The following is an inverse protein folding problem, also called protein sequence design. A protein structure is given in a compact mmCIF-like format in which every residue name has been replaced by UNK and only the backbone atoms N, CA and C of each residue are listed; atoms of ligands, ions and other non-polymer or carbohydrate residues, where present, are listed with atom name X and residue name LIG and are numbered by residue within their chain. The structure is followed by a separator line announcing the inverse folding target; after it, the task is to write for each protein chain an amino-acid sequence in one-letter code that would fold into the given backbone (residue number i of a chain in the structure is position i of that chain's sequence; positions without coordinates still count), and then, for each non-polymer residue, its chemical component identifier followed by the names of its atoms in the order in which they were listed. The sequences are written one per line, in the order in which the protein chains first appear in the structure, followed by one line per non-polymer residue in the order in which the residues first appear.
data_IF_849030764400
#
_entry.id   IF_849030764400
#
_cell.length_a   1.000
_cell.length_b   1.000
_cell.length_c   1.000
_cell.angle_alpha   90.00
_cell.angle_beta   90.00
_cell.angle_gamma   90.00
#
_symmetry.space_group_name_H-M   'P 1'
#
loop_
_entity.id
_entity.type
_entity.pdbx_description
1 polymer ?
#
# COMPACT_ATOMS: atom_id res chain seq x y z
N UNK A 1 13.56 -1.41 -11.93
CA UNK A 1 12.62 -0.52 -12.22
C UNK A 1 11.28 -0.92 -11.11
N UNK A 2 10.78 -2.24 -10.92
CA UNK A 2 9.76 -2.44 -10.73
C UNK A 2 9.86 -2.34 -8.84
N UNK A 3 10.73 -2.64 -8.12
CA UNK A 3 10.86 -2.76 -7.03
C UNK A 3 11.53 -1.26 -6.49
N UNK A 4 12.20 -0.45 -7.12
CA UNK A 4 12.18 1.08 -7.00
C UNK A 4 11.06 1.88 -7.15
N UNK A 5 10.31 1.74 -7.75
CA UNK A 5 8.88 2.04 -8.35
C UNK A 5 8.32 2.48 -6.82
N UNK A 6 8.45 0.92 -6.42
CA UNK A 6 7.10 0.27 -5.11
C UNK A 6 8.02 1.07 -3.93
N UNK A 7 9.46 0.99 -3.89
CA UNK A 7 9.62 1.96 -2.90
C UNK A 7 9.51 3.46 -2.90
N UNK A 8 9.67 4.03 -3.85
CA UNK A 8 9.04 5.31 -3.65
C UNK A 8 7.35 5.68 -3.62
N UNK A 9 6.62 4.85 -3.96
CA UNK A 9 5.30 4.55 -4.12
C UNK A 9 5.10 4.53 -2.09
N UNK A 10 5.61 3.69 -1.71
CA UNK A 10 5.49 3.38 -0.36
C UNK A 10 6.15 4.99 0.78
N UNK A 11 7.24 5.04 0.03
CA UNK A 11 7.68 6.53 0.71
C UNK A 11 6.46 7.44 0.40
N UNK A 12 6.08 7.93 -0.83
CA UNK A 12 4.90 8.75 -1.01
C UNK A 12 3.62 8.27 -0.05
N UNK A 13 3.36 7.11 0.18
CA UNK A 13 2.04 6.98 0.95
C UNK A 13 2.77 7.33 2.41
N UNK A 14 3.59 7.20 2.93
CA UNK A 14 4.20 7.42 4.56
C UNK A 14 4.11 8.63 4.60
N UNK A 15 4.90 9.73 3.46
CA UNK A 15 4.64 10.74 3.67
C UNK A 15 3.09 11.21 3.58
N UNK A 16 2.23 10.98 3.00
CA UNK A 16 0.88 11.62 2.94
C UNK A 16 0.30 11.14 4.35
N UNK A 17 1.05 9.87 5.23
CA UNK A 17 -0.01 9.20 6.21
C UNK A 17 0.65 10.42 7.45
N UNK A 18 1.84 10.51 7.17
CA UNK A 18 2.40 11.35 8.25
C UNK A 18 1.87 13.44 7.99
N UNK A 19 1.20 13.45 6.88
CA UNK A 19 0.42 14.64 7.07
C UNK A 19 -1.13 14.37 7.47
N UNK A 20 -1.35 13.54 7.88
CA UNK A 20 -2.57 12.94 8.14
C UNK A 20 -2.69 13.09 9.75
N UNK A 21 -1.71 12.19 10.27
CA UNK A 21 -1.10 12.06 11.87
C UNK A 21 -2.04 13.48 12.60
N UNK A 22 -2.20 14.85 12.32
CA UNK A 22 -3.21 15.50 12.81
C UNK A 22 -4.61 15.02 13.11
N UNK A 23 -5.38 14.02 12.34
CA UNK A 23 -6.79 14.06 13.01
C UNK A 23 -7.14 12.57 13.07
N UNK A 24 -6.32 11.49 12.47
CA UNK A 24 -6.69 10.29 12.20
C UNK A 24 -5.88 9.15 12.19
N UNK A 25 -5.49 8.54 13.27
CA UNK A 25 -4.85 7.30 14.14
C UNK A 25 -4.67 5.74 13.40
N UNK A 26 -5.90 5.85 12.83
CA UNK A 26 -6.83 4.14 12.73
C UNK A 26 -6.30 4.63 11.13
N UNK A 27 -6.11 5.96 10.05
CA UNK A 27 -5.73 5.55 8.97
C UNK A 27 -4.86 4.99 9.07
N UNK A 28 -3.64 5.62 9.89
CA UNK A 28 -1.83 5.45 9.93
C UNK A 28 -1.97 4.33 10.46
N UNK A 29 -1.94 3.56 10.83
CA UNK A 29 -2.02 2.72 11.24
C UNK A 29 -2.05 1.31 10.58
N UNK A 30 -3.56 1.44 9.94
CA UNK A 30 -3.81 0.23 8.44
C UNK A 30 -2.75 0.51 7.48
N UNK A 31 -2.12 1.79 7.29
CA UNK A 31 -1.47 2.28 6.07
C UNK A 31 0.01 1.21 6.64
N UNK A 32 0.18 1.68 8.02
CA UNK A 32 1.52 0.98 8.56
C UNK A 32 1.65 -0.52 8.27
N UNK A 33 0.50 -0.66 8.87
CA UNK A 33 0.25 -2.37 8.35
C UNK A 33 0.48 -2.95 6.89
N UNK A 34 -0.04 -2.23 5.90
CA UNK A 34 -0.26 -2.47 4.88
C UNK A 34 1.37 -2.60 3.99
N UNK A 35 2.18 -1.29 4.12
CA UNK A 35 3.45 -1.32 4.22
C UNK A 35 4.10 -2.33 4.60
N UNK A 36 3.93 -2.65 6.05
CA UNK A 36 4.82 -4.02 6.11
C UNK A 36 4.40 -5.35 5.34
N UNK A 37 3.36 -5.64 5.23
CA UNK A 37 2.45 -6.79 4.44
C UNK A 37 3.48 -7.04 3.06
N UNK A 38 3.16 -5.42 2.38
CA UNK A 38 4.15 -5.59 0.86
C UNK A 38 5.23 -5.41 0.63
N UNK A 39 5.97 -5.22 2.14
CA UNK A 39 7.25 -5.29 1.97
C UNK A 39 8.22 -6.46 2.11
N UNK A 40 7.38 -7.42 3.12
CA UNK A 40 7.31 -8.83 3.04
C UNK A 40 7.55 -9.29 2.16
N UNK A 41 5.85 -9.09 0.94
CA UNK A 41 5.96 -9.60 -0.11
C UNK A 41 7.26 -9.46 -1.35
N UNK A 42 7.74 -8.27 -0.55
CA UNK A 42 9.00 -7.91 -1.97
C UNK A 42 10.05 -8.85 -1.57
N UNK A 43 10.04 -8.89 -0.11
CA UNK A 43 11.03 -9.81 0.37
C UNK A 43 10.86 -11.38 -0.21
N UNK A 44 9.50 -11.85 -0.04
CA UNK A 44 9.45 -12.88 -0.38
C UNK A 44 8.14 -12.91 -1.44
N UNK A 45 8.74 -12.83 -3.10
CA UNK A 45 7.91 -13.68 -3.68
C UNK A 45 7.26 -14.51 -4.34
N UNK A 46 7.75 -15.29 -4.11
CA UNK A 46 6.86 -16.94 -4.35
C UNK A 46 6.12 -16.72 -3.19
N UNK A 47 5.61 -16.41 -2.32
CA UNK A 47 5.09 -16.56 -1.20
C UNK A 47 3.08 -15.85 -1.73
N UNK A 48 2.83 -16.94 -3.24
CA UNK A 48 1.90 -16.35 -3.91
C UNK A 48 0.07 -16.33 -3.08
N UNK A 49 0.43 -16.68 -1.26
CA UNK A 49 -0.85 -16.85 -0.55
C UNK A 49 -0.83 -15.66 -0.20
N UNK A 50 0.48 -15.04 0.56
CA UNK A 50 0.33 -13.96 0.58
C UNK A 50 0.33 -12.93 0.12
N UNK A 51 1.09 -12.82 -1.27
CA UNK A 51 0.66 -11.72 -2.79
C UNK A 51 -0.93 -11.76 -2.64
N UNK A 52 -1.92 -12.31 -2.49
CA UNK A 52 -3.28 -12.76 -2.44
C UNK A 52 -3.98 -11.91 -1.39
N UNK A 53 -3.10 -12.30 -0.45
CA UNK A 53 -3.99 -11.92 0.84
C UNK A 53 -3.38 -9.89 1.07
N UNK A 54 -2.40 -9.48 0.11
CA UNK A 54 -2.09 -7.99 0.50
C UNK A 54 -2.61 -7.21 -0.71
N UNK A 55 -3.07 -7.84 -1.75
CA UNK A 55 -3.75 -7.02 -3.00
C UNK A 55 -5.01 -6.98 -2.10
N UNK A 56 -5.98 -8.45 -1.72
CA UNK A 56 -7.05 -8.13 -1.25
C UNK A 56 -7.25 -7.06 -0.02
N UNK A 57 -6.07 -6.74 0.77
CA UNK A 57 -6.51 -5.57 1.56
C UNK A 57 -6.00 -4.71 1.38
N UNK A 58 -5.29 -4.35 0.21
CA UNK A 58 -4.78 -3.11 -0.56
C UNK A 58 -6.34 -2.35 -1.03
N UNK A 59 -7.37 -3.46 -1.79
CA UNK A 59 -8.17 -3.28 -2.28
C UNK A 59 -8.99 -2.71 -1.18
N UNK A 60 -9.28 -3.40 -0.25
CA UNK A 60 -10.50 -3.02 1.23
C UNK A 60 -10.09 -1.52 1.50
N UNK A 61 -8.48 -1.42 1.57
CA UNK A 61 -8.05 0.04 2.21
C UNK A 61 -8.46 1.17 0.64
N UNK A 62 -8.13 0.84 -0.58
CA UNK A 62 -8.76 1.48 -1.31
C UNK A 62 -10.22 2.21 -1.31
N UNK A 63 -10.92 1.46 -1.18
CA UNK A 63 -12.66 1.51 -0.92
C UNK A 63 -12.91 1.76 -0.02
N UNK A 64 -12.52 2.14 1.25
CA UNK A 64 -12.80 2.59 2.43
C UNK A 64 -11.88 4.25 2.32
N UNK A 65 -10.55 4.06 1.93
CA UNK A 65 -9.83 5.59 1.69
C UNK A 65 -10.46 6.19 0.60
N UNK A 66 -11.31 5.93 -0.27
CA UNK A 66 -11.73 6.93 -1.41
C UNK A 66 -12.73 7.90 -1.66
N UNK A 67 -13.51 8.11 0.16
CA UNK A 67 -14.70 8.90 0.03
C UNK A 67 -13.35 9.64 1.43
N UNK A 68 -12.70 9.86 1.57
CA UNK A 68 -12.16 10.44 2.90
C UNK A 68 -10.92 10.44 2.67
N UNK A 69 -10.34 9.72 1.74
CA UNK A 69 -8.44 9.93 1.70
C UNK A 69 -8.10 9.79 0.07
N UNK A 70 -8.67 10.58 -0.41
CA UNK A 70 -8.40 10.73 -2.15
C UNK A 70 -6.91 10.31 -2.64
N UNK A 71 -5.98 10.78 -1.92
CA UNK A 71 -5.10 10.97 -2.44
C UNK A 71 -3.95 9.67 -1.54
N UNK A 72 -4.13 9.07 -0.72
CA UNK A 72 -3.85 7.95 -0.41
C UNK A 72 -4.50 6.89 -1.26
N UNK A 73 -5.61 6.70 -1.19
CA UNK A 73 -6.28 5.77 -2.18
C UNK A 73 -5.48 6.03 -4.13
N UNK A 74 -4.75 7.32 -4.43
CA UNK A 74 -3.93 7.11 -5.80
C UNK A 74 -2.66 6.68 -5.68
N UNK A 75 -2.17 6.72 -4.33
CA UNK A 75 -0.57 5.91 -3.91
C UNK A 75 -1.05 4.42 -3.87
N UNK A 76 -1.76 3.74 -3.20
CA UNK A 76 -2.44 2.62 -3.04
C UNK A 76 -2.78 2.25 -4.02
N UNK A 77 -3.39 2.83 -5.17
CA UNK A 77 -3.37 2.25 -6.90
C UNK A 77 -2.35 1.88 -7.12
N UNK A 78 -1.13 3.01 -7.40
CA UNK A 78 -0.01 2.52 -7.95
C UNK A 78 0.82 1.57 -7.37
N UNK A 79 0.42 1.54 -5.91
CA UNK A 79 1.33 0.35 -5.66
C UNK A 79 0.37 -1.21 -6.10
N UNK A 80 -0.45 -1.24 -5.89
CA UNK A 80 -1.54 -2.12 -6.47
C UNK A 80 -0.71 -2.64 -8.51
N UNK A 81 -0.83 -1.55 -8.67
CA UNK A 81 -0.15 -1.80 -10.27
C UNK A 81 0.99 -1.92 -10.76
N UNK A 82 1.96 -1.62 -9.27
CA UNK A 82 3.56 -2.27 -9.59
C UNK A 82 3.36 -3.58 -8.76
N UNK A 83 2.69 -4.07 -8.21
CA UNK A 83 2.30 -5.36 -7.79
C UNK A 83 2.24 -6.10 -8.90
N UNK A 84 0.96 -5.89 -9.73
CA UNK A 84 0.58 -6.91 -10.50
C UNK A 84 1.65 -6.65 -11.64
N UNK A 85 2.48 -5.65 -11.85
CA UNK A 85 3.23 -5.70 -12.94
C UNK A 85 4.10 -6.85 -12.54
N UNK A 86 4.68 -6.98 -11.40
CA UNK A 86 5.89 -7.78 -10.82
C UNK A 86 5.35 -9.04 -10.79
N UNK A 87 3.77 -9.37 -11.38
CA UNK A 87 3.49 -10.82 -11.47
C UNK A 87 3.21 -11.37 -10.02
N UNK A 88 3.08 -11.06 -8.94
CA UNK A 88 2.33 -11.14 -7.62
C UNK A 88 1.13 -10.87 -7.77
#
# INVERSE_FOLDING_TARGET
MSKEELQKSLSALHAQVEKLDAGDPDVKARVEALVGDIERQIESPDDTEHAGGVISRLQSAIEHFEVEHPQLTGVLNRIMMTLSDMGI
#
